data_IF_639227102110
#
_entry.id   IF_639227102110
#
_cell.length_a   1.000
_cell.length_b   1.000
_cell.length_c   1.000
_cell.angle_alpha   90.00
_cell.angle_beta   90.00
_cell.angle_gamma   90.00
#
_symmetry.space_group_name_H-M   'P 1'
#
loop_
_entity.id
_entity.type
_entity.pdbx_description
1 polymer ?
#
# COMPACT_ATOMS: atom_id res chain seq x y z
N UNK A 1 -8.29 -5.42 -11.11
CA UNK A 1 -7.87 -5.43 -10.13
C UNK A 1 -8.32 -6.33 -8.91
N UNK A 2 -7.86 -7.29 -8.95
CA UNK A 2 -7.87 -8.54 -7.97
C UNK A 2 -7.53 -7.98 -6.76
N UNK A 3 -8.04 -8.77 -5.22
CA UNK A 3 -7.36 -8.12 -3.85
C UNK A 3 -6.12 -7.68 -3.85
N UNK A 4 -5.25 -8.90 -4.39
CA UNK A 4 -3.76 -9.00 -3.73
C UNK A 4 -3.16 -7.72 -5.18
N UNK A 5 -3.95 -7.83 -6.33
CA UNK A 5 -3.44 -6.58 -6.99
C UNK A 5 -3.69 -5.19 -6.64
N UNK A 6 -5.10 -4.88 -5.76
CA UNK A 6 -5.67 -3.96 -5.51
C UNK A 6 -4.52 -3.11 -3.96
N UNK A 7 -4.09 -4.46 -3.13
CA UNK A 7 -3.18 -4.16 -1.79
C UNK A 7 -1.77 -3.61 -2.57
N UNK A 8 -1.57 -4.64 -3.29
CA UNK A 8 -0.24 -3.90 -4.32
C UNK A 8 0.16 -3.17 -4.79
N UNK A 9 -0.94 -2.46 -5.41
CA UNK A 9 -1.52 -0.83 -5.90
C UNK A 9 -1.23 0.24 -5.39
N UNK A 10 -2.08 -0.57 -3.97
CA UNK A 10 -1.99 0.67 -2.38
C UNK A 10 -0.25 0.54 -1.67
N UNK A 11 0.27 -0.63 -2.08
CA UNK A 11 2.03 -0.69 -1.49
C UNK A 11 2.48 0.37 -2.71
N UNK A 12 2.69 0.34 -3.55
CA UNK A 12 3.47 0.64 -4.66
C UNK A 12 3.38 2.39 -4.60
N UNK A 13 2.15 2.61 -3.79
CA UNK A 13 1.69 4.02 -3.91
C UNK A 13 2.38 4.92 -2.51
N UNK A 14 2.70 3.96 -1.69
CA UNK A 14 3.54 4.15 -0.55
C UNK A 14 5.11 4.54 -0.80
N UNK A 15 5.39 3.17 -1.28
CA UNK A 15 7.16 3.64 -2.03
C UNK A 15 7.42 4.25 -3.01
N UNK A 16 6.34 4.89 -3.45
CA UNK A 16 6.29 6.14 -4.73
C UNK A 16 6.29 8.01 -4.06
N UNK A 17 5.73 7.36 -3.21
CA UNK A 17 5.03 8.90 -2.12
C UNK A 17 6.30 9.79 -2.25
N UNK A 18 7.98 9.02 -1.78
CA UNK A 18 8.88 9.57 -2.00
C UNK A 18 9.92 9.33 -2.89
N UNK A 19 9.61 8.39 -4.43
CA UNK A 19 9.97 8.60 -5.14
C UNK A 19 10.89 7.53 -5.21
N UNK A 20 11.31 6.41 -4.30
CA UNK A 20 12.27 5.59 -4.18
C UNK A 20 11.52 4.60 -3.09
N UNK A 21 11.45 3.36 -3.73
CA UNK A 21 11.11 2.16 -3.10
C UNK A 21 12.25 0.98 -2.67
N UNK A 22 12.99 1.12 -1.49
CA UNK A 22 13.89 0.37 -0.80
C UNK A 22 13.51 -0.71 -0.40
N UNK A 23 14.47 -1.54 -0.26
CA UNK A 23 14.69 -3.00 -0.01
C UNK A 23 14.17 -3.69 0.87
N UNK A 24 14.01 -2.45 1.82
CA UNK A 24 13.11 -2.69 3.37
C UNK A 24 11.65 -2.32 3.05
N UNK A 25 11.31 -1.66 2.70
CA UNK A 25 9.91 -1.81 1.80
C UNK A 25 9.10 -2.62 0.94
N UNK A 26 10.51 -3.22 0.07
CA UNK A 26 9.95 -4.37 -0.37
C UNK A 26 9.60 -5.60 0.27
N UNK A 27 10.51 -5.94 0.73
CA UNK A 27 10.38 -7.41 2.09
C UNK A 27 9.16 -6.96 3.28
N UNK A 28 8.87 -5.82 3.21
CA UNK A 28 7.79 -5.32 4.51
C UNK A 28 6.30 -5.51 3.27
N UNK A 29 6.23 -5.57 1.99
CA UNK A 29 5.31 -5.76 1.03
C UNK A 29 4.95 -6.90 1.11
N UNK A 30 6.38 -7.62 0.82
CA UNK A 30 6.22 -9.10 0.57
C UNK A 30 5.39 -9.90 2.10
N UNK A 31 6.04 -9.82 3.10
CA UNK A 31 5.26 -10.19 4.19
C UNK A 31 4.32 -9.59 4.51
N UNK A 32 3.45 -8.79 4.38
CA UNK A 32 2.01 -8.07 4.14
C UNK A 32 1.36 -8.72 3.29
N UNK A 33 1.78 -9.20 1.77
CA UNK A 33 0.97 -10.01 0.82
C UNK A 33 0.74 -11.46 1.77
N UNK A 34 1.75 -12.25 1.66
CA UNK A 34 1.67 -13.07 2.35
C UNK A 34 1.17 -13.69 3.69
N UNK A 35 1.00 -12.35 4.38
CA UNK A 35 -0.01 -12.80 5.77
C UNK A 35 -1.62 -12.51 5.04
N UNK A 36 -1.71 -11.93 4.16
CA UNK A 36 -3.43 -11.28 3.80
C UNK A 36 -3.78 -12.21 2.85
N UNK A 37 -2.71 -13.06 2.31
CA UNK A 37 -3.14 -14.31 0.77
C UNK A 37 -2.22 -15.21 0.89
N UNK A 38 -2.06 -15.94 1.49
CA UNK A 38 -1.22 -17.19 1.77
C UNK A 38 -1.29 -17.88 0.95
N UNK A 39 -2.13 -17.79 -0.18
CA UNK A 39 -2.53 -18.33 -1.31
C UNK A 39 -1.72 -17.56 -2.67
N UNK A 40 -0.97 -16.83 -2.39
CA UNK A 40 -0.65 -16.02 -3.17
C UNK A 40 0.96 -17.07 -4.38
N UNK A 41 1.16 -15.86 -5.26
CA UNK A 41 2.71 -16.37 -5.81
C UNK A 41 3.35 -15.26 -6.01
N UNK A 42 4.36 -15.13 -5.51
CA UNK A 42 5.35 -13.91 -5.41
C UNK A 42 5.40 -13.23 -6.39
N UNK A 43 6.15 -14.54 -7.83
CA UNK A 43 6.42 -13.85 -9.01
C UNK A 43 5.03 -13.33 -9.65
N UNK A 44 3.73 -13.58 -9.67
CA UNK A 44 2.37 -13.04 -10.03
C UNK A 44 2.34 -11.49 -9.00
N UNK A 45 2.43 -11.35 -7.74
CA UNK A 45 2.38 -10.22 -7.01
C UNK A 45 3.62 -9.33 -7.51
N UNK A 46 4.43 -9.68 -7.54
CA UNK A 46 5.54 -8.70 -8.65
C UNK A 46 5.54 -8.46 -9.31
N UNK A 47 4.62 -8.95 -10.45
CA UNK A 47 4.10 -8.08 -11.69
C UNK A 47 3.15 -7.19 -11.36
N UNK A 48 2.17 -7.26 -10.67
CA UNK A 48 1.38 -6.57 -9.75
C UNK A 48 1.79 -5.18 -9.82
N UNK A 49 3.44 -5.48 -8.86
CA UNK A 49 3.59 -4.65 -8.21
C UNK A 49 4.50 -3.61 -9.22
N UNK A 50 5.37 -4.25 -10.31
CA UNK A 50 5.58 -3.52 -11.49
C UNK A 50 4.50 -2.69 -12.37
N UNK A 51 3.22 -3.56 -12.89
CA UNK A 51 1.94 -2.37 -13.15
C UNK A 51 1.77 -1.53 -12.70
N UNK A 52 2.13 -1.42 -11.29
CA UNK A 52 1.34 -0.28 -10.01
C UNK A 52 2.67 0.65 -10.67
N UNK A 53 3.85 0.35 -10.49
CA UNK A 53 5.41 1.25 -10.80
C UNK A 53 4.91 2.04 -12.18
N UNK A 54 4.79 1.36 -12.82
CA UNK A 54 4.50 1.99 -14.46
C UNK A 54 3.25 2.64 -14.43
N UNK A 55 2.12 2.64 -13.71
CA UNK A 55 0.67 2.88 -14.05
C UNK A 55 0.73 4.40 -13.08
N UNK A 56 1.40 4.59 -11.68
CA UNK A 56 1.98 5.31 -11.14
C UNK A 56 2.91 6.18 -11.54
N UNK A 57 3.94 5.87 -12.43
CA UNK A 57 4.71 6.95 -12.91
C UNK A 57 4.29 7.69 -13.99
N UNK A 58 3.63 6.92 -14.71
CA UNK A 58 2.62 8.19 -15.84
C UNK A 58 1.83 9.32 -15.41
N UNK A 59 1.68 9.01 -13.93
CA UNK A 59 0.50 9.53 -13.74
C UNK A 59 0.86 11.13 -12.98
N UNK A 60 0.17 12.16 -13.23
CA UNK A 60 0.68 13.52 -12.60
C UNK A 60 -0.20 13.21 -11.33
N UNK A 61 0.47 14.22 -10.31
CA UNK A 61 0.61 14.05 -9.26
C UNK A 61 -1.45 13.77 -8.47
N UNK A 62 -2.20 14.99 -8.61
CA UNK A 62 -3.50 15.04 -9.10
C UNK A 62 -4.14 13.73 -9.32
N UNK A 63 -3.78 12.90 -10.25
CA UNK A 63 -4.88 11.90 -11.31
C UNK A 63 -3.83 10.44 -9.89
N UNK A 64 -3.07 10.61 -9.24
CA UNK A 64 -2.25 9.39 -8.20
C UNK A 64 -3.32 9.39 -7.09
N UNK A 65 -3.60 10.93 -6.75
CA UNK A 65 -4.83 10.74 -5.46
C UNK A 65 -5.52 9.99 -6.26
N UNK A 66 -6.64 10.79 -7.22
CA UNK A 66 -7.79 9.96 -7.53
C UNK A 66 -7.40 8.44 -8.04
N UNK A 67 -6.34 7.99 -8.58
CA UNK A 67 -5.79 6.32 -8.70
C UNK A 67 -6.23 5.86 -7.29
N UNK A 68 -5.31 6.25 -6.30
CA UNK A 68 -4.86 5.49 -5.26
C UNK A 68 -6.73 5.48 -4.37
N UNK A 69 -7.48 6.30 -4.64
CA UNK A 69 -8.67 6.58 -4.12
C UNK A 69 -9.41 5.55 -4.74
N UNK A 70 -9.39 5.32 -6.30
CA UNK A 70 -9.79 4.25 -6.88
C UNK A 70 -9.54 2.98 -6.37
N UNK A 71 -8.53 2.11 -5.70
CA UNK A 71 -7.70 1.27 -5.47
C UNK A 71 -8.42 1.14 -4.28
N UNK A 72 -8.54 1.76 -3.01
CA UNK A 72 -8.66 2.03 -1.93
C UNK A 72 -10.41 1.64 -2.04
N UNK A 73 -11.44 1.83 -2.63
CA UNK A 73 -12.34 1.80 -2.76
C UNK A 73 -12.91 -0.14 -3.72
N UNK A 74 -11.91 0.06 -4.55
CA UNK A 74 -11.99 -1.55 -4.97
C UNK A 74 -11.66 -2.49 -3.81
N UNK A 75 -10.41 -2.09 -2.94
CA UNK A 75 -9.75 -2.65 -1.84
C UNK A 75 -11.38 -3.01 -0.70
N UNK A 76 -12.29 -1.78 -0.53
CA UNK A 76 -12.97 -1.86 0.68
C UNK A 76 -14.44 -2.81 -0.08
N UNK A 77 -14.53 -3.31 -1.97
CA UNK A 77 -15.54 -3.90 -1.50
C UNK A 77 -15.38 -5.78 -1.90
N UNK A 78 -13.66 -5.69 -2.07
CA UNK A 78 -13.11 -7.09 -2.40
C UNK A 78 -12.66 -7.66 -0.92
N UNK A 79 -11.93 -6.51 0.12
CA UNK A 79 -11.83 -7.62 1.32
C UNK A 79 -13.10 -7.10 2.60
N UNK A 80 -12.82 -8.42 3.26
CA UNK A 80 -14.01 -8.12 4.31
C UNK A 80 -13.42 -7.16 5.66
N UNK A 81 -14.31 -7.06 6.70
CA UNK A 81 -13.82 -6.10 7.53
C UNK A 81 -12.80 -6.83 8.39
N UNK A 82 -11.91 -7.71 8.66
CA UNK A 82 -10.83 -8.53 9.40
C UNK A 82 -9.95 -8.12 8.56
N UNK A 83 -9.72 -8.64 6.69
CA UNK A 83 -8.70 -8.22 6.32
C UNK A 83 -8.65 -6.83 6.21
N UNK A 84 -9.33 -5.77 6.12
CA UNK A 84 -9.83 -4.28 5.95
C UNK A 84 -8.57 -3.44 7.63
N UNK A 85 -9.28 -4.39 8.22
CA UNK A 85 -8.84 -3.94 10.10
C UNK A 85 -7.17 -4.54 9.61
N UNK A 86 -6.70 -5.71 9.35
CA UNK A 86 -5.57 -6.20 9.09
C UNK A 86 -4.68 -5.33 8.26
N UNK A 87 -4.82 -4.29 7.24
CA UNK A 87 -4.35 -3.41 6.58
C UNK A 87 -3.67 -2.33 7.29
N UNK A 88 -4.22 -2.19 8.72
CA UNK A 88 -3.63 -0.34 9.34
C UNK A 88 -2.61 -1.39 9.68
N UNK A 89 -2.29 -2.06 10.51
CA UNK A 89 -0.72 -2.67 11.09
C UNK A 89 0.34 -2.75 9.83
N UNK A 90 -0.24 -3.30 8.83
CA UNK A 90 0.60 -3.50 8.00
C UNK A 90 1.47 -2.71 7.03
N UNK A 91 0.00 -1.23 6.95
CA UNK A 91 0.40 0.26 6.22
C UNK A 91 1.66 0.67 6.99
N UNK A 92 1.31 0.62 8.26
CA UNK A 92 2.34 1.20 9.26
C UNK A 92 3.54 0.43 9.26
N UNK A 93 3.58 -1.07 9.50
CA UNK A 93 5.14 -1.63 8.86
C UNK A 93 5.61 -1.14 7.63
N UNK A 94 4.96 -1.01 6.85
CA UNK A 94 5.58 -0.56 5.40
C UNK A 94 6.46 0.84 5.01
N UNK A 95 5.54 2.01 6.32
CA UNK A 95 5.80 3.08 6.24
C UNK A 95 7.16 3.60 7.32
N UNK A 96 7.29 2.48 8.10
CA UNK A 96 8.54 2.21 9.17
C UNK A 96 9.73 1.51 8.78
N UNK A 97 9.71 0.75 7.27
CA UNK A 97 10.38 -0.26 6.81
C UNK A 97 11.65 -0.18 7.09
N UNK A 98 12.04 1.63 6.28
CA UNK A 98 13.47 2.06 6.01
C UNK A 98 13.98 3.08 7.48
N UNK A 99 12.70 2.74 8.27
CA UNK A 99 13.66 4.15 9.60
C UNK A 99 13.12 5.51 9.53
N UNK A 100 12.78 5.69 8.22
CA UNK A 100 12.35 7.62 7.65
C UNK A 100 10.66 7.22 7.68
N UNK A 101 9.52 7.76 8.18
CA UNK A 101 8.92 8.16 8.13
C UNK A 101 9.12 9.75 7.12
N UNK A 102 8.18 9.46 6.31
CA UNK A 102 7.61 10.83 5.52
C UNK A 102 6.60 11.39 5.47
N UNK A 103 6.45 12.78 5.39
CA UNK A 103 5.36 13.21 5.39
C UNK A 103 4.22 12.78 4.12
N UNK A 104 4.71 12.54 2.98
CA UNK A 104 4.12 12.42 1.51
C UNK A 104 3.64 10.57 2.10
N UNK A 105 4.11 9.83 2.92
CA UNK A 105 3.62 8.41 3.14
C UNK A 105 2.04 8.66 3.99
N UNK A 106 2.61 9.49 5.12
CA UNK A 106 1.92 9.82 6.02
C UNK A 106 0.11 10.55 5.29
N UNK A 107 0.26 11.03 4.38
CA UNK A 107 -0.78 11.43 3.84
C UNK A 107 -1.12 10.21 2.84
N UNK A 108 -1.12 9.59 2.52
CA UNK A 108 -1.32 8.22 1.85
C UNK A 108 -2.07 7.72 3.21
N UNK A 109 -1.72 6.96 4.63
CA UNK A 109 -1.84 6.31 5.19
C UNK A 109 -3.65 6.90 5.87
N UNK A 110 -3.28 8.65 5.83
CA UNK A 110 -4.66 9.48 6.63
C UNK A 110 -5.56 9.27 5.06
N UNK A 111 -5.36 9.05 4.10
CA UNK A 111 -6.13 8.33 2.83
C UNK A 111 -6.75 7.43 3.30
N UNK A 112 -6.20 6.69 3.40
CA UNK A 112 -6.35 5.01 3.16
C UNK A 112 -7.60 5.04 4.82
N UNK A 113 -7.15 5.71 6.06
CA UNK A 113 -7.65 5.63 7.04
C UNK A 113 -9.05 6.45 6.75
N UNK A 114 -9.24 7.56 6.01
CA UNK A 114 -10.51 8.32 6.06
C UNK A 114 -11.26 7.19 5.29
N UNK A 115 -10.88 6.53 3.70
CA UNK A 115 -11.58 5.62 3.14
C UNK A 115 -12.07 4.15 3.63
N UNK A 116 -11.06 3.54 4.44
CA UNK A 116 -11.30 2.41 4.77
C UNK A 116 -11.60 1.61 6.30
N UNK A 117 -11.84 3.47 6.86
CA UNK A 117 -12.46 3.80 8.32
C UNK A 117 -11.48 2.88 9.43
N UNK A 118 -10.16 2.84 8.68
CA UNK A 118 -9.53 2.25 9.94
C UNK A 118 -8.65 2.64 10.28
N UNK A 119 -7.59 2.59 11.71
CA UNK A 119 -6.52 3.51 12.12
C UNK A 119 -5.37 3.03 11.80
N UNK A 120 -4.26 3.79 11.50
CA UNK A 120 -3.20 3.37 11.02
C UNK A 120 -2.15 4.29 12.20
N UNK A 121 -1.33 2.81 12.94
CA UNK A 121 -0.85 3.78 13.99
C UNK A 121 1.26 4.03 13.36
N UNK A 122 1.62 4.72 13.14
CA UNK A 122 2.63 4.41 12.68
C UNK A 122 3.59 6.06 13.68
N UNK A 123 4.91 5.29 13.96
CA UNK A 123 5.75 5.76 14.58
C UNK A 123 6.64 6.23 14.44
N UNK A 124 7.13 7.91 14.51
CA UNK A 124 6.86 8.53 13.92
C UNK A 124 8.70 9.64 14.49
N UNK A 125 8.40 8.74 15.98
CA UNK A 125 10.07 8.98 16.44
C UNK A 125 11.22 7.79 15.93
N UNK A 126 10.98 6.92 15.45
CA UNK A 126 12.27 6.28 14.98
C UNK A 126 13.55 6.48 14.24
#
# INVERSE_FOLDING_TARGET
MSPIEAVTHLCASIHLADGQADYAERESWVNAISELFPEFSEERADRFLNEAYQVLGQKADGEKINYITSVLNRIKTLLNTEQIQGLGPKIAELIEADGIVMTAEMEIAKLVETQLGISISVNDEL
#
